data_IF_626711145974
#
_entry.id   IF_626711145974
#
_cell.length_a   1.000
_cell.length_b   1.000
_cell.length_c   1.000
_cell.angle_alpha   90.00
_cell.angle_beta   90.00
_cell.angle_gamma   90.00
#
_symmetry.space_group_name_H-M   'P 1'
#
loop_
_entity.id
_entity.type
_entity.pdbx_description
1 polymer ?
#
# COMPACT_ATOMS: atom_id res chain seq x y z
N UNK A 1 20.13 20.80 -8.84
CA UNK A 1 18.63 20.70 -8.46
C UNK A 1 18.69 20.04 -7.22
N UNK A 2 19.15 19.84 -6.11
CA UNK A 2 19.17 18.76 -5.10
C UNK A 2 17.64 18.51 -5.15
N UNK A 3 17.74 17.28 -4.62
CA UNK A 3 16.69 16.71 -4.31
C UNK A 3 16.00 16.83 -2.91
N UNK A 4 15.05 17.84 -2.99
CA UNK A 4 14.71 18.41 -1.24
C UNK A 4 14.68 17.49 -0.51
N UNK A 5 15.01 17.14 0.85
CA UNK A 5 15.09 16.08 1.61
C UNK A 5 13.57 15.49 1.49
N UNK A 6 13.31 14.58 1.15
CA UNK A 6 12.01 13.79 1.40
C UNK A 6 11.27 13.71 2.65
N UNK A 7 10.12 14.43 2.60
CA UNK A 7 9.50 15.41 4.12
C UNK A 7 9.12 13.74 4.54
N UNK A 8 9.52 13.22 5.59
CA UNK A 8 8.87 12.20 6.37
C UNK A 8 7.90 13.10 7.21
N UNK A 9 6.86 12.13 7.54
CA UNK A 9 5.74 12.15 8.80
C UNK A 9 5.82 10.94 9.18
N UNK A 10 5.80 11.45 10.96
CA UNK A 10 6.05 10.44 12.49
C UNK A 10 4.59 11.16 13.06
N UNK A 11 3.77 10.21 13.16
CA UNK A 11 2.97 10.79 14.41
C UNK A 11 2.50 9.42 15.44
N UNK A 12 2.71 9.80 17.04
CA UNK A 12 2.59 8.88 17.82
C UNK A 12 0.64 9.34 18.46
N UNK A 13 0.11 8.37 18.54
CA UNK A 13 -1.29 8.71 19.72
C UNK A 13 -2.09 7.57 20.07
N UNK A 14 -2.68 7.83 21.02
CA UNK A 14 -3.80 7.35 21.87
C UNK A 14 -4.34 6.15 20.72
N UNK A 15 -4.46 4.78 21.08
CA UNK A 15 -5.43 3.84 20.00
C UNK A 15 -6.78 4.47 20.36
N UNK A 16 -7.34 5.87 19.80
CA UNK A 16 -8.38 6.00 19.34
C UNK A 16 -8.89 6.55 18.23
N UNK A 17 -10.46 6.53 18.22
CA UNK A 17 -10.81 6.63 16.90
C UNK A 17 -10.69 8.17 15.97
N UNK A 18 -10.65 9.12 16.98
CA UNK A 18 -11.01 10.19 16.52
C UNK A 18 -9.25 11.05 16.26
N UNK A 19 -8.10 10.05 15.84
CA UNK A 19 -6.58 10.12 15.66
C UNK A 19 -7.04 9.43 14.04
N UNK A 20 -7.92 8.88 13.57
CA UNK A 20 -7.74 8.55 12.10
C UNK A 20 -8.03 9.61 11.30
N UNK A 21 -8.80 10.51 11.76
CA UNK A 21 -8.82 12.14 10.68
C UNK A 21 -7.35 12.71 10.94
N UNK A 22 -6.70 12.79 12.05
CA UNK A 22 -5.44 13.62 12.21
C UNK A 22 -4.42 12.74 11.29
N UNK A 23 -4.60 11.67 11.13
CA UNK A 23 -3.66 10.52 10.26
C UNK A 23 -3.70 10.64 9.02
N UNK A 24 -4.48 11.01 8.42
CA UNK A 24 -4.94 11.00 7.17
C UNK A 24 -4.43 12.48 6.45
N UNK A 25 -4.59 13.31 7.84
CA UNK A 25 -4.60 14.88 7.23
C UNK A 25 -2.93 14.98 6.62
N UNK A 26 -2.20 14.33 7.81
CA UNK A 26 -0.98 14.22 7.71
C UNK A 26 -0.34 13.87 6.49
N UNK A 27 -0.50 12.44 6.80
CA UNK A 27 -0.57 11.81 5.06
C UNK A 27 -0.77 12.93 3.89
N UNK A 28 -2.43 13.36 3.47
CA UNK A 28 -2.24 14.09 2.78
C UNK A 28 -1.12 15.34 2.33
N UNK A 29 -1.05 16.20 3.83
CA UNK A 29 0.06 17.11 3.54
C UNK A 29 1.39 16.68 3.34
N UNK A 30 1.73 15.47 3.37
CA UNK A 30 3.04 15.04 3.59
C UNK A 30 3.27 15.08 1.81
N UNK A 31 1.76 14.34 0.92
CA UNK A 31 1.67 14.02 -0.45
C UNK A 31 1.64 15.64 -1.10
N UNK A 32 0.86 16.48 -0.80
CA UNK A 32 1.15 17.53 -0.89
C UNK A 32 2.15 18.64 -0.91
N UNK A 33 3.06 18.98 -0.01
CA UNK A 33 3.91 19.21 -0.43
C UNK A 33 5.22 18.49 -0.76
N UNK A 34 5.18 17.34 -1.58
CA UNK A 34 5.92 16.22 -2.28
C UNK A 34 5.34 16.36 -3.84
N UNK A 35 4.47 17.19 -4.21
CA UNK A 35 3.72 17.23 -4.95
C UNK A 35 3.05 16.12 -6.19
N UNK A 36 2.75 15.28 -4.89
CA UNK A 36 2.38 13.71 -5.39
C UNK A 36 0.61 13.40 -5.23
N UNK A 37 0.04 14.57 -5.86
CA UNK A 37 -1.25 14.84 -5.47
C UNK A 37 -2.16 13.07 -6.38
N UNK A 38 -1.44 12.64 -6.91
CA UNK A 38 -2.07 11.60 -7.80
C UNK A 38 -2.08 10.54 -6.68
N UNK A 39 -1.59 10.78 -5.86
CA UNK A 39 -1.17 8.93 -5.05
C UNK A 39 -2.53 9.72 -3.52
N UNK A 40 -2.86 10.93 -3.58
CA UNK A 40 -3.38 11.05 -2.46
C UNK A 40 -4.95 10.65 -1.75
N UNK A 41 -5.62 10.33 -2.68
CA UNK A 41 -6.99 9.77 -2.39
C UNK A 41 -6.28 8.35 -2.00
N UNK A 42 -5.94 7.42 -2.90
CA UNK A 42 -5.47 6.06 -2.53
C UNK A 42 -4.83 6.30 -1.12
N UNK A 43 -3.55 6.65 -0.94
CA UNK A 43 -2.46 6.82 -0.06
C UNK A 43 -3.90 7.10 1.46
N UNK A 44 -4.49 8.09 1.56
CA UNK A 44 -5.70 8.28 2.69
C UNK A 44 -6.16 7.13 2.98
N UNK A 45 -7.26 6.91 1.70
CA UNK A 45 -7.76 5.85 1.98
C UNK A 45 -7.30 4.51 2.83
N UNK A 46 -6.34 4.07 1.94
CA UNK A 46 -5.49 2.94 2.80
C UNK A 46 -4.46 3.04 4.24
N UNK A 47 -4.29 4.57 4.64
CA UNK A 47 -3.66 5.17 6.15
C UNK A 47 -4.95 5.31 7.04
N UNK A 48 -6.33 5.38 6.38
CA UNK A 48 -7.59 5.50 7.27
C UNK A 48 -7.91 4.03 7.89
N UNK A 49 -7.85 3.08 6.97
CA UNK A 49 -7.76 1.25 7.13
C UNK A 49 -6.88 0.82 7.84
N UNK A 50 -5.58 0.95 7.32
CA UNK A 50 -4.49 0.66 8.55
C UNK A 50 -4.54 1.51 9.96
N UNK A 51 -4.77 2.62 9.95
CA UNK A 51 -4.52 3.09 11.61
C UNK A 51 -6.40 2.68 12.17
N UNK A 52 -7.17 2.76 11.25
CA UNK A 52 -8.16 2.15 11.73
C UNK A 52 -8.61 0.81 12.70
N UNK A 53 -7.49 -0.20 11.68
CA UNK A 53 -7.17 -1.80 12.32
C UNK A 53 -6.40 -1.97 13.67
N UNK A 54 -5.26 -0.93 13.47
CA UNK A 54 -4.70 -0.89 14.66
C UNK A 54 -5.45 -0.08 15.69
N UNK A 55 -6.07 0.65 15.79
CA UNK A 55 -7.30 1.27 16.93
C UNK A 55 -7.45 0.52 17.25
N UNK A 56 -8.56 -0.68 16.26
CA UNK A 56 -9.60 -1.83 16.64
C UNK A 56 -8.79 -2.67 17.61
N UNK A 57 -7.47 -3.16 16.75
CA UNK A 57 -6.90 -4.32 17.38
C UNK A 57 -6.69 -3.93 18.98
N UNK A 58 -5.94 -2.67 19.46
CA UNK A 58 -5.43 -1.95 20.72
C UNK A 58 -6.79 -1.96 21.22
N UNK A 59 -7.49 -1.80 21.32
CA UNK A 59 -8.89 -1.48 21.68
C UNK A 59 -9.02 -2.89 22.56
N UNK A 60 -9.65 -3.88 21.42
CA UNK A 60 -9.77 -4.88 21.65
C UNK A 60 -8.64 -5.79 22.97
N UNK A 61 -7.71 -5.29 23.03
CA UNK A 61 -6.61 -6.10 23.52
C UNK A 61 -6.30 -5.26 25.03
N UNK A 62 -6.69 -4.29 24.96
CA UNK A 62 -6.68 -3.47 25.99
C UNK A 62 -5.21 -2.71 26.18
N UNK A 63 -4.68 -2.50 24.82
CA UNK A 63 -3.11 -1.88 24.73
C UNK A 63 -2.95 -0.33 25.64
N UNK A 64 -2.18 -0.28 26.51
CA UNK A 64 -1.48 1.03 26.84
C UNK A 64 -0.40 1.61 25.88
N UNK A 65 -0.26 1.00 25.36
CA UNK A 65 0.77 1.52 24.09
C UNK A 65 0.15 2.42 23.29
N UNK A 66 1.06 3.53 22.70
CA UNK A 66 0.10 4.49 21.78
C UNK A 66 0.82 3.41 20.12
N UNK A 67 -0.51 3.99 19.31
CA UNK A 67 -0.53 3.77 18.09
C UNK A 67 0.43 4.63 17.60
N UNK A 68 1.56 4.13 16.64
CA UNK A 68 2.90 5.26 15.59
C UNK A 68 2.23 4.87 14.43
N UNK A 69 2.25 6.04 13.99
CA UNK A 69 2.16 6.04 12.40
C UNK A 69 3.46 6.53 12.11
N UNK A 70 4.40 6.30 10.35
CA UNK A 70 5.44 6.82 9.96
C UNK A 70 5.24 6.47 8.55
N UNK A 71 5.05 7.74 7.78
CA UNK A 71 4.91 8.11 6.37
C UNK A 71 5.94 8.69 6.08
N UNK A 72 7.28 7.68 5.11
CA UNK A 72 8.49 7.80 4.47
C UNK A 72 8.25 7.68 2.81
N UNK A 73 8.92 8.55 1.93
CA UNK A 73 9.47 8.33 0.20
C UNK A 73 10.49 7.02 0.88
N UNK A 74 10.30 5.89 0.02
CA UNK A 74 11.51 5.28 -0.31
C UNK A 74 12.52 5.53 -1.19
N UNK A 75 13.66 4.90 -1.35
CA UNK A 75 14.90 5.37 -2.36
C UNK A 75 14.30 5.25 -3.63
N UNK A 76 13.04 4.32 -3.70
CA UNK A 76 12.39 4.10 -5.48
C UNK A 76 11.72 5.09 -5.73
N UNK A 77 10.91 6.18 -4.68
CA UNK A 77 10.35 7.02 -4.87
C UNK A 77 8.46 6.88 -4.53
N UNK A 78 8.80 5.50 -3.65
CA UNK A 78 7.16 5.11 -3.73
C UNK A 78 6.74 5.63 -2.19
N UNK A 79 5.67 6.55 -1.43
CA UNK A 79 5.52 6.68 -0.39
C UNK A 79 5.34 4.76 0.94
N UNK A 80 6.05 4.98 1.49
CA UNK A 80 5.85 4.10 2.34
C UNK A 80 4.93 4.27 3.65
N UNK A 81 3.65 3.96 4.08
CA UNK A 81 3.07 4.16 5.27
C UNK A 81 3.19 3.06 6.25
N UNK A 82 3.79 3.01 7.67
CA UNK A 82 3.53 2.62 8.55
C UNK A 82 3.06 2.55 9.43
N UNK A 83 2.11 1.03 10.14
CA UNK A 83 1.56 1.71 11.40
C UNK A 83 1.75 0.74 12.74
N UNK A 84 2.25 1.23 13.30
CA UNK A 84 2.11 0.15 15.01
C UNK A 84 1.75 0.37 15.93
N UNK A 85 1.03 -1.06 16.07
CA UNK A 85 0.24 -1.22 17.14
C UNK A 85 0.87 -1.83 18.44
N UNK A 86 0.38 -1.54 20.02
CA UNK A 86 0.76 -2.72 20.83
C UNK A 86 0.01 -3.78 20.72
N UNK A 87 -1.24 -4.55 20.00
CA UNK A 87 -1.87 -5.53 20.27
C UNK A 87 -0.93 -6.47 19.73
N UNK A 88 -0.10 -7.56 20.34
CA UNK A 88 0.73 -8.62 19.74
C UNK A 88 -0.33 -10.01 18.88
N UNK A 89 0.12 -10.39 18.36
CA UNK A 89 -0.61 -11.26 17.31
C UNK A 89 -0.94 -10.77 15.99
N UNK A 90 -0.36 -11.52 14.97
CA UNK A 90 -0.83 -11.03 13.78
C UNK A 90 -2.27 -10.60 13.35
N UNK A 91 -2.48 -9.54 12.39
CA UNK A 91 -4.22 -9.58 12.09
C UNK A 91 -4.45 -10.77 11.32
N UNK A 92 -5.34 -11.02 11.64
CA UNK A 92 -6.22 -12.36 11.04
C UNK A 92 -6.91 -11.19 9.98
N UNK A 93 -6.75 -12.19 8.72
CA UNK A 93 -7.62 -12.11 7.69
C UNK A 93 -8.55 -13.11 7.82
N UNK A 94 -9.29 -12.43 8.26
CA UNK A 94 -11.10 -13.13 8.70
C UNK A 94 -11.55 -12.93 7.57
N UNK A 95 -11.95 -13.83 6.65
CA UNK A 95 -13.45 -13.93 5.38
C UNK A 95 -14.40 -13.43 6.09
N UNK A 96 -15.00 -12.39 5.13
CA UNK A 96 -16.17 -11.91 5.98
C UNK A 96 -17.69 -13.06 6.13
N UNK A 97 -17.79 -13.21 7.62
CA UNK A 97 -19.02 -14.15 7.91
C UNK A 97 -20.22 -13.56 7.38
N UNK A 98 -20.39 -12.18 7.06
CA UNK A 98 -21.71 -11.34 7.02
C UNK A 98 -21.50 -10.29 6.38
N UNK A 99 -22.25 -9.92 5.71
CA UNK A 99 -21.97 -8.44 5.00
C UNK A 99 -22.26 -7.25 5.85
N UNK A 100 -22.19 -7.18 7.26
CA UNK A 100 -22.31 -6.54 8.15
C UNK A 100 -21.27 -6.66 9.04
N UNK A 101 -20.36 -7.20 8.64
CA UNK A 101 -18.77 -7.63 9.36
C UNK A 101 -17.75 -6.92 8.57
N UNK A 102 -17.71 -5.25 9.18
CA UNK A 102 -16.59 -4.79 8.81
C UNK A 102 -15.00 -5.02 9.33
N UNK A 103 -14.92 -5.66 9.87
CA UNK A 103 -13.48 -6.75 10.87
C UNK A 103 -12.70 -7.28 9.75
N UNK A 104 -13.22 -7.12 8.47
CA UNK A 104 -12.53 -7.83 7.69
C UNK A 104 -11.88 -7.18 6.27
N UNK A 105 -12.88 -6.27 6.16
CA UNK A 105 -12.78 -5.11 4.55
C UNK A 105 -11.11 -4.47 5.06
N UNK A 106 -10.77 -4.13 5.57
CA UNK A 106 -9.66 -3.22 5.52
C UNK A 106 -7.79 -3.48 5.18
N UNK A 107 -7.98 -4.87 5.82
CA UNK A 107 -6.62 -5.86 4.69
C UNK A 107 -6.89 -5.49 3.51
N UNK A 108 -8.24 -6.27 3.04
CA UNK A 108 -8.85 -6.79 1.62
C UNK A 108 -8.39 -4.85 0.88
N UNK A 109 -8.60 -4.02 1.34
CA UNK A 109 -8.54 -2.54 0.59
C UNK A 109 -7.26 -2.22 0.48
N UNK A 110 -6.25 -2.53 2.17
CA UNK A 110 -4.92 -2.82 1.53
C UNK A 110 -4.38 -3.37 1.04
N UNK A 111 -5.00 -4.68 0.85
CA UNK A 111 -4.32 -5.48 -0.41
C UNK A 111 -5.13 -5.00 -2.38
N UNK A 112 -5.49 -4.31 -2.16
CA UNK A 112 -6.30 -3.62 -2.97
C UNK A 112 -5.37 -2.96 -4.22
N UNK A 113 -5.44 -2.21 -2.90
CA UNK A 113 -5.12 -0.49 -3.22
C UNK A 113 -3.52 -0.01 -3.23
N UNK A 114 -2.83 -0.77 -2.90
CA UNK A 114 -0.99 -1.00 -2.44
C UNK A 114 -0.50 -1.64 -3.90
N UNK A 115 0.74 -1.18 -3.67
CA UNK A 115 1.37 -1.41 -4.43
C UNK A 115 2.24 -3.16 -4.00
N UNK A 116 2.65 -2.82 -2.88
CA UNK A 116 2.75 -4.03 -1.71
C UNK A 116 2.42 -3.80 -0.21
N UNK A 117 2.14 -4.69 0.29
CA UNK A 117 1.90 -4.53 1.71
C UNK A 117 2.50 -5.56 2.53
N UNK A 118 2.38 -5.40 4.07
CA UNK A 118 3.23 -6.68 4.89
C UNK A 118 2.48 -5.81 6.17
N UNK A 119 2.57 -7.36 7.10
CA UNK A 119 2.83 -7.17 8.33
C UNK A 119 4.12 -8.01 9.09
N UNK A 120 4.43 -6.71 10.03
CA UNK A 120 5.63 -7.88 10.63
C UNK A 120 5.22 -7.79 12.24
N UNK A 121 5.41 -8.61 13.01
CA UNK A 121 5.75 -8.66 14.23
C UNK A 121 7.03 -8.04 15.10
N UNK A 122 7.08 -7.20 15.84
CA UNK A 122 7.97 -6.48 15.90
C UNK A 122 8.87 -7.22 16.95
N UNK A 123 9.97 -8.05 16.36
CA UNK A 123 10.72 -8.94 17.73
C UNK A 123 10.27 -9.83 18.77
N UNK A 124 11.34 -9.34 20.23
CA UNK A 124 10.88 -10.08 21.13
C UNK A 124 9.70 -9.32 21.62
N UNK A 125 9.62 -8.22 21.22
CA UNK A 125 8.05 -7.62 21.98
C UNK A 125 6.69 -7.88 21.92
N UNK A 126 5.78 -6.95 22.55
CA UNK A 126 4.10 -6.84 21.61
C UNK A 126 3.68 -6.25 21.15
N UNK A 127 3.15 -6.16 19.96
CA UNK A 127 3.02 -5.72 18.95
C UNK A 127 3.24 -5.96 17.78
N UNK A 128 2.49 -4.97 16.64
CA UNK A 128 3.15 -5.40 15.13
C UNK A 128 3.14 -4.08 14.48
N UNK A 129 3.17 -4.21 13.00
CA UNK A 129 3.35 -2.97 12.02
C UNK A 129 2.83 -3.84 11.14
N UNK A 130 1.78 -2.68 10.34
CA UNK A 130 1.15 -2.81 9.23
C UNK A 130 1.73 -2.20 8.59
N UNK A 131 1.98 -2.14 6.93
CA UNK A 131 2.82 -1.27 5.92
C UNK A 131 2.19 -1.24 5.00
N UNK A 132 2.14 -0.84 4.22
CA UNK A 132 2.00 -0.32 2.71
C UNK A 132 2.95 0.65 1.90
N UNK A 133 3.00 0.25 0.81
CA UNK A 133 3.63 1.06 -0.53
C UNK A 133 2.50 1.53 -1.39
N UNK A 134 2.52 2.90 -1.75
CA UNK A 134 2.37 3.66 -2.97
C UNK A 134 2.29 4.56 -3.60
N UNK A 135 2.52 4.15 -5.05
CA UNK A 135 3.21 4.80 -6.29
C UNK A 135 4.15 4.26 -7.23
N UNK A 136 3.80 4.56 -8.37
CA UNK A 136 5.40 4.18 -9.35
C UNK A 136 6.51 4.93 -9.26
N UNK A 137 7.56 3.99 -9.59
CA UNK A 137 9.05 4.65 -9.05
C UNK A 137 8.85 5.73 -9.93
N UNK A 138 9.24 7.36 -9.41
CA UNK A 138 9.97 8.14 -10.22
C UNK A 138 11.11 7.84 -11.33
N UNK A 139 10.35 8.07 -12.74
CA UNK A 139 11.40 7.45 -13.80
C UNK A 139 12.83 7.50 -13.50
N UNK A 140 13.39 6.71 -12.42
CA UNK A 140 14.74 6.26 -12.89
C UNK A 140 14.95 6.26 -14.33
N UNK A 141 16.16 7.42 -15.29
CA UNK A 141 16.33 7.53 -16.54
C UNK A 141 17.73 6.76 -16.01
N UNK A 142 17.68 5.60 -16.26
CA UNK A 142 18.78 4.51 -17.12
C UNK A 142 18.07 2.79 -16.88
N UNK A 143 18.18 2.67 -17.81
CA UNK A 143 17.56 1.04 -18.24
C UNK A 143 16.31 0.78 -17.67
N UNK A 144 15.26 1.35 -18.03
CA UNK A 144 13.70 1.30 -17.60
C UNK A 144 13.00 0.20 -18.20
N UNK A 145 12.04 -0.59 -17.67
CA UNK A 145 10.76 -1.27 -18.30
C UNK A 145 10.06 -0.60 -19.30
N UNK A 146 10.40 0.28 -19.42
CA UNK A 146 9.64 1.15 -20.45
C UNK A 146 10.34 0.95 -21.80
N UNK A 147 10.50 -0.04 -21.73
CA UNK A 147 10.89 -0.46 -23.18
C UNK A 147 10.98 -1.80 -23.53
N UNK A 148 10.63 -2.91 -22.61
CA UNK A 148 10.48 -4.15 -22.61
C UNK A 148 8.78 -4.15 -23.87
N UNK A 149 9.41 -4.48 -25.13
CA UNK A 149 8.49 -4.87 -26.77
C UNK A 149 7.13 -5.62 -25.95
N UNK A 150 7.68 -6.67 -25.17
CA UNK A 150 6.02 -7.55 -24.82
C UNK A 150 5.34 -7.03 -23.63
N UNK A 151 5.65 -6.27 -22.51
CA UNK A 151 4.85 -5.20 -22.11
C UNK A 151 4.17 -3.93 -23.07
N UNK A 152 4.64 -3.88 -24.15
CA UNK A 152 4.16 -2.87 -25.13
C UNK A 152 2.75 -3.86 -25.55
N UNK A 153 3.84 -4.87 -26.16
CA UNK A 153 2.46 -5.81 -26.83
C UNK A 153 1.30 -6.29 -26.32
N UNK A 154 1.42 -6.61 -24.85
CA UNK A 154 0.25 -6.99 -24.01
C UNK A 154 -0.48 -5.95 -23.74
N UNK A 155 0.17 -4.79 -23.80
CA UNK A 155 -0.88 -3.73 -23.39
C UNK A 155 -1.81 -3.01 -24.37
N UNK A 156 -0.99 -3.33 -25.52
CA UNK A 156 -1.72 -2.85 -26.85
C UNK A 156 -3.01 -3.92 -26.86
N UNK A 157 -2.49 -5.14 -26.99
CA UNK A 157 -3.47 -6.16 -26.84
C UNK A 157 -4.79 -6.06 -25.79
N UNK A 158 -4.35 -5.27 -24.78
CA UNK A 158 -5.29 -5.14 -23.45
C UNK A 158 -6.07 -3.53 -24.07
N UNK A 159 -5.69 -2.69 -24.85
CA UNK A 159 -6.27 -1.79 -25.23
C UNK A 159 -6.89 -1.91 -25.85
N UNK A 160 -6.93 -3.48 -26.62
CA UNK A 160 -7.97 -3.55 -28.22
C UNK A 160 -9.06 -4.06 -27.35
N UNK A 161 -8.81 -5.14 -27.28
CA UNK A 161 -9.98 -5.56 -26.39
C UNK A 161 -10.87 -4.94 -25.31
N UNK A 162 -10.40 -3.86 -24.93
CA UNK A 162 -11.26 -2.70 -24.09
C UNK A 162 -12.32 -2.15 -25.36
N UNK A 163 -11.33 -1.71 -26.09
CA UNK A 163 -12.38 -0.99 -27.54
C UNK A 163 -13.46 -2.02 -28.38
N UNK A 164 -12.67 -3.06 -27.79
CA UNK A 164 -13.82 -3.93 -28.45
C UNK A 164 -14.80 -4.41 -28.05
N UNK A 165 -14.87 -4.03 -26.52
CA UNK A 165 -15.79 -4.32 -25.55
C UNK A 165 -16.20 -6.02 -25.21
N UNK A 166 -14.67 -6.44 -25.44
CA UNK A 166 -14.94 -8.18 -25.11
C UNK A 166 -14.32 -8.27 -23.54
N UNK A 167 -15.09 -8.57 -22.75
CA UNK A 167 -15.10 -9.12 -21.33
C UNK A 167 -14.07 -9.91 -21.14
N UNK A 168 -14.08 -11.06 -21.72
CA UNK A 168 -13.69 -12.13 -21.74
C UNK A 168 -11.83 -11.85 -21.97
N UNK A 169 -11.71 -11.09 -23.77
CA UNK A 169 -10.53 -10.84 -23.77
C UNK A 169 -10.03 -9.46 -22.97
N UNK A 170 -10.38 -8.71 -21.78
CA UNK A 170 -10.21 -7.70 -21.56
C UNK A 170 -9.52 -8.85 -20.04
N UNK A 171 -10.21 -9.68 -19.48
CA UNK A 171 -9.67 -9.89 -18.23
C UNK A 171 -8.32 -10.94 -18.72
N UNK A 172 -8.35 -11.69 -20.04
CA UNK A 172 -7.07 -12.86 -20.56
C UNK A 172 -5.64 -11.55 -20.66
N UNK A 173 -6.09 -10.17 -21.16
CA UNK A 173 -5.21 -9.73 -21.72
C UNK A 173 -4.09 -8.90 -20.23
N UNK A 174 -5.64 -8.49 -19.38
CA UNK A 174 -4.94 -8.11 -18.18
C UNK A 174 -4.12 -9.23 -17.30
N UNK A 175 -4.66 -10.11 -17.78
CA UNK A 175 -4.11 -11.81 -16.83
C UNK A 175 -2.20 -11.76 -17.26
N UNK A 176 -2.16 -11.67 -18.60
CA UNK A 176 -1.32 -11.97 -19.27
C UNK A 176 0.13 -10.90 -19.10
N UNK A 177 -1.02 -9.64 -18.97
CA UNK A 177 0.37 -8.25 -18.79
C UNK A 177 0.69 -8.76 -17.65
N UNK A 178 0.29 -8.81 -16.34
CA UNK A 178 0.35 -9.16 -14.76
C UNK A 178 1.35 -10.04 -14.49
N UNK A 179 1.10 -11.18 -15.27
CA UNK A 179 2.11 -12.58 -15.23
C UNK A 179 3.45 -12.05 -15.88
N UNK A 180 3.21 -11.61 -16.99
CA UNK A 180 4.50 -11.41 -17.83
C UNK A 180 5.34 -10.17 -16.75
N UNK A 181 4.76 -8.68 -16.08
CA UNK A 181 5.24 -7.74 -15.11
C UNK A 181 5.89 -8.68 -14.22
N UNK A 182 5.16 -9.13 -13.59
CA UNK A 182 5.80 -10.43 -12.31
C UNK A 182 6.59 -11.33 -12.63
N UNK A 183 7.16 -12.03 -13.51
CA UNK A 183 7.82 -12.78 -14.13
C UNK A 183 9.22 -12.10 -14.31
N UNK A 184 9.06 -11.35 -15.30
CA UNK A 184 10.27 -10.43 -16.20
C UNK A 184 10.39 -9.47 -15.24
N UNK A 185 9.81 -8.97 -14.26
CA UNK A 185 10.14 -7.21 -13.66
C UNK A 185 10.32 -7.11 -12.10
N UNK A 186 9.32 -8.18 -11.34
CA UNK A 186 9.43 -8.25 -10.10
C UNK A 186 10.54 -9.58 -9.07
N UNK A 187 10.60 -10.60 -10.15
CA UNK A 187 11.59 -11.90 -9.49
C UNK A 187 12.77 -11.32 -9.81
N UNK A 188 13.75 -11.97 -9.03
CA UNK A 188 14.86 -12.05 -9.28
C UNK A 188 15.17 -13.12 -9.80
N UNK A 189 15.95 -13.34 -11.07
CA UNK A 189 16.15 -14.83 -11.86
C UNK A 189 17.41 -14.88 -11.00
N UNK A 190 16.99 -16.04 -10.25
CA UNK A 190 18.01 -16.58 -9.93
C UNK A 190 18.50 -18.09 -10.62
N UNK A 191 19.49 -17.46 -11.63
CA UNK A 191 19.89 -18.41 -12.65
C UNK A 191 20.88 -19.32 -12.11
N UNK A 192 20.73 -20.05 -11.86
CA UNK A 192 21.76 -20.71 -11.81
C UNK A 192 21.31 -22.88 -11.85
#
# INVERSE_FOLDING_TARGET
MEPSPASNCSLAFPPHPAWVRTAREAVRTLLLSSYRTDLTDTAVALTSEAVTNAVNACRAKRCTSPVTLHAEWTDTGRLRVSVHDGAGGLPVRRPAVSLEDESGRGLTLIAAGSDAWGVCAHGPGPGKMTWFTVGVPAPCTEKSPVGCTDCVELEAARRAAVADGDEERIVDATVALRSHFRGAHILPVMQR
#
